data_IF_051824185360
#
_entry.id   IF_051824185360
#
_cell.length_a   1.000
_cell.length_b   1.000
_cell.length_c   1.000
_cell.angle_alpha   90.00
_cell.angle_beta   90.00
_cell.angle_gamma   90.00
#
_symmetry.space_group_name_H-M   'P 1'
#
loop_
_entity.id
_entity.type
_entity.pdbx_description
1 polymer ?
#
# COMPACT_ATOMS: atom_id res chain seq x y z
N UNK A 1 19.00 -32.10 -64.64
CA UNK A 1 19.71 -31.68 -63.58
C UNK A 1 19.58 -30.36 -62.92
N UNK A 2 19.25 -29.02 -63.85
CA UNK A 2 19.44 -27.63 -63.43
C UNK A 2 18.17 -27.40 -62.90
N UNK A 3 16.88 -28.18 -63.39
CA UNK A 3 15.52 -27.69 -62.73
C UNK A 3 15.40 -28.26 -61.45
N UNK A 4 16.30 -28.93 -60.92
CA UNK A 4 16.01 -29.92 -59.49
C UNK A 4 16.96 -29.12 -58.69
N UNK A 5 17.72 -28.41 -58.80
CA UNK A 5 18.70 -27.62 -58.08
C UNK A 5 17.80 -26.18 -58.12
N UNK A 6 17.37 -25.71 -59.01
CA UNK A 6 16.58 -24.53 -58.73
C UNK A 6 15.13 -24.61 -57.65
N UNK A 7 14.70 -26.17 -57.65
CA UNK A 7 13.87 -26.03 -56.78
C UNK A 7 14.02 -26.21 -55.58
N UNK A 8 15.19 -26.98 -54.91
CA UNK A 8 15.62 -26.99 -53.65
C UNK A 8 16.32 -25.83 -53.20
N UNK A 9 16.77 -24.88 -53.59
CA UNK A 9 17.32 -23.58 -53.26
C UNK A 9 15.95 -22.68 -53.15
N UNK A 10 15.10 -22.69 -53.99
CA UNK A 10 13.63 -22.06 -53.94
C UNK A 10 12.85 -22.56 -52.80
N UNK A 11 13.16 -23.90 -51.91
CA UNK A 11 12.64 -24.54 -50.53
C UNK A 11 13.30 -24.07 -49.86
N UNK A 12 14.46 -24.10 -49.72
CA UNK A 12 15.36 -23.47 -48.69
C UNK A 12 14.87 -22.22 -48.27
N UNK A 13 14.99 -21.47 -49.29
CA UNK A 13 14.98 -19.72 -49.74
C UNK A 13 13.54 -19.56 -48.50
N UNK A 14 12.23 -20.31 -48.37
CA UNK A 14 10.75 -20.51 -48.36
C UNK A 14 11.14 -20.73 -46.54
N UNK A 15 11.87 -21.76 -46.45
CA UNK A 15 11.84 -21.93 -44.83
C UNK A 15 12.27 -21.34 -43.99
N UNK A 16 13.57 -20.47 -44.53
CA UNK A 16 14.17 -19.40 -43.72
C UNK A 16 13.45 -18.17 -43.53
N UNK A 17 12.70 -17.99 -44.69
CA UNK A 17 12.15 -16.85 -44.18
C UNK A 17 10.67 -17.06 -43.59
N UNK A 18 10.59 -18.13 -43.22
CA UNK A 18 9.07 -18.50 -41.93
C UNK A 18 10.16 -18.76 -41.14
N UNK A 19 11.47 -19.14 -40.28
CA UNK A 19 11.72 -19.30 -39.37
C UNK A 19 12.32 -18.05 -38.87
N UNK A 20 12.28 -16.52 -40.48
CA UNK A 20 12.43 -15.36 -39.83
C UNK A 20 11.32 -14.60 -39.40
N UNK A 21 9.73 -15.20 -39.37
CA UNK A 21 8.86 -14.76 -39.21
C UNK A 21 7.88 -14.68 -38.14
N UNK A 22 8.85 -15.57 -36.82
CA UNK A 22 7.89 -16.03 -35.78
C UNK A 22 8.96 -15.18 -34.56
N UNK A 23 9.54 -14.62 -34.20
CA UNK A 23 10.15 -13.98 -33.21
C UNK A 23 9.58 -12.56 -33.17
N UNK A 24 8.16 -12.65 -33.31
CA UNK A 24 7.16 -11.50 -32.55
C UNK A 24 7.53 -11.45 -31.15
N UNK A 25 8.77 -10.40 -30.72
CA UNK A 25 9.19 -10.32 -29.78
C UNK A 25 8.19 -9.64 -28.83
N UNK A 26 7.43 -10.64 -27.84
CA UNK A 26 6.16 -10.10 -27.48
C UNK A 26 6.59 -9.18 -26.58
N UNK A 27 6.31 -8.20 -26.88
CA UNK A 27 6.94 -6.83 -25.86
C UNK A 27 6.18 -7.17 -24.70
N UNK A 28 7.25 -7.70 -23.25
CA UNK A 28 6.81 -7.37 -22.13
C UNK A 28 5.79 -6.37 -21.91
N UNK A 29 4.54 -6.71 -21.36
CA UNK A 29 3.40 -5.07 -21.11
C UNK A 29 4.44 -4.98 -19.84
N UNK A 30 4.30 -3.42 -19.97
CA UNK A 30 5.01 -2.67 -18.75
C UNK A 30 4.65 -3.21 -17.86
N UNK A 31 5.77 -3.85 -16.36
CA UNK A 31 5.44 -3.87 -14.90
C UNK A 31 4.58 -2.98 -14.36
N UNK A 32 3.41 -3.71 -13.73
CA UNK A 32 2.35 -3.04 -13.28
C UNK A 32 2.60 -2.31 -12.64
N UNK A 33 3.00 -0.83 -12.50
CA UNK A 33 3.34 0.12 -11.29
C UNK A 33 2.38 0.24 -10.17
N UNK A 34 3.31 0.02 -8.93
CA UNK A 34 2.66 0.07 -7.18
C UNK A 34 2.64 1.25 -6.90
N UNK A 35 1.50 2.01 -6.49
CA UNK A 35 1.74 2.91 -5.07
C UNK A 35 1.37 1.84 -4.00
N UNK A 36 2.32 2.05 -3.41
CA UNK A 36 2.77 1.54 -2.09
C UNK A 36 2.38 2.73 -0.87
N UNK A 37 0.76 1.70 -0.35
CA UNK A 37 0.53 2.65 0.66
C UNK A 37 0.69 1.94 1.79
N UNK A 38 1.60 1.30 2.37
CA UNK A 38 1.85 1.10 3.69
C UNK A 38 3.66 0.55 3.96
N UNK A 39 4.54 1.91 3.90
CA UNK A 39 6.12 2.07 4.40
C UNK A 39 6.19 2.97 5.63
N UNK A 40 7.12 2.19 6.24
CA UNK A 40 7.98 2.79 7.15
C UNK A 40 9.25 3.05 7.58
N UNK A 41 9.69 4.22 7.20
CA UNK A 41 11.25 4.47 7.34
C UNK A 41 11.91 5.11 9.07
N UNK A 42 11.59 4.70 9.59
CA UNK A 42 11.82 4.86 11.06
C UNK A 42 13.04 5.08 11.63
N UNK A 43 13.70 5.50 13.07
CA UNK A 43 15.19 5.93 13.33
C UNK A 43 15.87 4.80 13.36
N UNK A 44 15.81 3.44 13.37
CA UNK A 44 16.56 1.90 12.74
C UNK A 44 17.21 2.07 11.51
N UNK A 45 16.77 2.55 10.91
CA UNK A 45 16.64 2.77 9.37
C UNK A 45 18.12 3.36 8.83
N UNK A 46 17.52 4.27 9.46
CA UNK A 46 17.93 5.78 8.81
C UNK A 46 19.65 5.75 8.32
N UNK A 47 20.76 5.27 9.95
CA UNK A 47 21.80 4.80 9.04
C UNK A 47 22.43 3.94 8.02
N UNK A 48 21.63 2.92 7.72
CA UNK A 48 21.98 1.74 7.02
C UNK A 48 21.05 2.20 5.92
N UNK A 49 20.18 3.03 5.96
CA UNK A 49 19.34 2.85 4.41
C UNK A 49 19.04 4.75 4.83
N UNK A 50 20.05 5.45 4.06
CA UNK A 50 20.00 6.85 4.35
C UNK A 50 18.84 7.52 2.59
N UNK A 51 17.91 8.40 2.55
CA UNK A 51 16.95 8.74 1.82
C UNK A 51 17.59 7.92 0.52
N UNK A 52 18.49 8.05 -0.15
CA UNK A 52 18.62 8.09 -1.80
C UNK A 52 19.01 6.60 -1.64
N UNK A 53 19.43 5.63 -1.03
CA UNK A 53 18.83 4.40 -0.95
C UNK A 53 17.77 3.72 -0.60
N UNK A 54 16.71 4.61 -0.16
CA UNK A 54 15.32 3.92 0.00
C UNK A 54 14.95 4.17 -1.09
N UNK A 55 14.99 5.51 -1.97
CA UNK A 55 14.49 5.93 -3.22
C UNK A 55 15.41 5.38 -4.45
N UNK A 56 16.13 5.06 -4.21
CA UNK A 56 16.48 3.73 -4.81
C UNK A 56 15.91 2.32 -5.31
N UNK A 57 15.48 2.20 -3.95
CA UNK A 57 15.03 0.72 -3.76
C UNK A 57 13.34 0.65 -4.47
N UNK A 58 12.58 1.62 -3.67
CA UNK A 58 11.49 1.70 -4.07
C UNK A 58 11.54 1.95 -5.76
N UNK A 59 12.60 2.67 -6.78
CA UNK A 59 12.42 2.79 -8.44
C UNK A 59 12.61 1.46 -8.57
N UNK A 60 13.59 0.44 -7.84
CA UNK A 60 14.04 -0.91 -8.48
C UNK A 60 12.66 -1.99 -8.07
N UNK A 61 11.90 -1.69 -6.76
CA UNK A 61 10.65 -2.24 -7.17
C UNK A 61 9.69 -1.90 -7.73
N UNK A 62 9.56 -0.62 -8.78
CA UNK A 62 8.81 -0.14 -9.21
C UNK A 62 7.87 0.49 -9.17
N UNK A 63 8.05 1.14 -7.63
CA UNK A 63 7.00 1.59 -6.66
C UNK A 63 7.15 3.08 -6.84
N UNK A 64 6.09 3.85 -7.83
CA UNK A 64 5.75 4.99 -8.14
C UNK A 64 5.89 6.24 -7.17
N UNK A 65 4.59 5.74 -6.21
CA UNK A 65 4.59 6.28 -5.24
C UNK A 65 4.87 5.89 -3.58
N UNK A 66 4.84 5.95 -2.80
CA UNK A 66 4.85 5.47 -1.35
C UNK A 66 4.02 6.27 -0.73
N UNK A 67 2.96 5.69 0.46
CA UNK A 67 2.43 6.40 1.48
C UNK A 67 3.21 5.89 2.69
N UNK A 68 3.63 6.92 3.80
CA UNK A 68 5.01 6.82 4.26
C UNK A 68 4.86 7.11 5.94
N UNK A 69 4.80 6.49 6.33
CA UNK A 69 4.52 6.90 8.03
C UNK A 69 6.04 6.52 8.66
N UNK A 70 6.48 7.58 9.98
CA UNK A 70 7.75 6.98 10.10
C UNK A 70 7.92 7.16 11.89
N UNK A 71 8.48 6.90 12.61
CA UNK A 71 8.89 6.88 14.58
C UNK A 71 10.30 7.48 14.47
N UNK A 72 10.68 8.60 15.38
CA UNK A 72 9.93 9.69 14.37
C UNK A 72 9.06 10.13 13.48
N UNK A 73 8.07 10.66 13.54
CA UNK A 73 7.86 11.77 11.78
C UNK A 73 8.98 12.79 11.23
N UNK A 74 10.14 12.36 11.50
CA UNK A 74 11.24 13.07 11.18
C UNK A 74 11.85 12.42 9.89
N UNK A 75 11.63 10.92 10.02
CA UNK A 75 11.91 9.87 8.91
C UNK A 75 11.06 10.40 7.81
N UNK A 76 9.96 10.19 7.75
CA UNK A 76 8.78 10.53 6.99
C UNK A 76 9.00 12.10 6.16
N UNK A 77 9.45 12.63 6.83
CA UNK A 77 9.65 14.61 6.43
C UNK A 77 11.03 14.55 5.07
N UNK A 78 12.16 13.65 5.92
CA UNK A 78 12.94 13.85 5.42
C UNK A 78 12.92 13.40 4.01
N UNK A 79 12.48 11.78 3.99
CA UNK A 79 11.78 11.16 2.46
C UNK A 79 11.22 11.91 1.52
N UNK A 80 10.32 12.98 2.34
CA UNK A 80 9.30 13.42 1.44
C UNK A 80 9.99 14.92 1.09
N UNK A 81 11.18 15.23 2.04
CA UNK A 81 11.89 16.88 1.11
C UNK A 81 12.94 16.54 0.01
N UNK A 82 12.79 15.07 0.01
CA UNK A 82 13.71 14.77 -1.06
C UNK A 82 13.04 14.30 -2.22
N UNK A 83 11.73 13.60 -1.93
CA UNK A 83 11.23 13.28 -2.99
C UNK A 83 9.62 13.65 -3.14
N UNK A 84 9.19 14.54 -3.25
CA UNK A 84 7.67 14.89 -2.80
C UNK A 84 6.60 14.63 -3.56
N UNK A 85 7.30 14.65 -4.89
CA UNK A 85 6.11 13.73 -5.97
C UNK A 85 5.62 12.36 -5.62
N UNK A 86 6.86 11.51 -5.14
CA UNK A 86 6.64 10.14 -5.01
C UNK A 86 6.61 10.09 -3.41
N UNK A 87 6.49 10.73 -2.25
CA UNK A 87 6.43 10.34 -0.97
C UNK A 87 5.59 11.19 -0.29
N UNK A 88 4.37 10.47 0.00
CA UNK A 88 3.12 10.89 0.37
C UNK A 88 3.39 10.95 2.35
N UNK A 89 3.16 11.77 2.91
CA UNK A 89 3.63 11.87 4.54
C UNK A 89 2.19 11.47 4.90
N UNK A 90 2.39 10.41 5.82
CA UNK A 90 1.27 10.22 7.04
C UNK A 90 1.73 10.05 8.49
N UNK A 91 1.45 11.05 9.27
CA UNK A 91 1.94 11.08 10.29
C UNK A 91 1.50 10.24 11.13
N UNK A 92 2.54 9.32 11.90
CA UNK A 92 2.75 8.60 13.13
C UNK A 92 2.36 8.70 14.40
N UNK A 93 1.29 8.67 15.17
CA UNK A 93 1.56 9.28 16.82
C UNK A 93 2.56 8.39 17.08
N UNK A 94 3.78 8.38 17.11
CA UNK A 94 4.65 7.68 18.18
C UNK A 94 5.72 8.80 18.02
N UNK A 95 6.01 8.90 19.00
CA UNK A 95 7.32 9.98 19.23
C UNK A 95 8.94 8.89 19.23
N UNK A 96 8.24 7.48 19.97
CA UNK A 96 9.37 6.41 19.80
C UNK A 96 8.19 5.25 19.93
N UNK A 97 8.69 3.95 19.64
CA UNK A 97 8.69 2.88 19.43
C UNK A 97 7.75 2.43 20.66
N UNK A 98 8.16 3.47 22.12
CA UNK A 98 7.38 2.67 23.44
C UNK A 98 6.26 3.39 23.54
N UNK A 99 5.71 4.24 22.08
CA UNK A 99 3.83 4.70 22.19
C UNK A 99 3.39 3.65 21.63
N UNK A 100 3.49 2.75 21.11
CA UNK A 100 2.43 2.25 20.62
C UNK A 100 1.64 0.99 21.21
N UNK A 101 1.93 0.50 22.54
CA UNK A 101 1.43 0.28 23.07
C UNK A 101 -0.03 1.05 24.14
N UNK A 102 0.48 2.13 24.06
CA UNK A 102 -0.24 2.98 25.59
C UNK A 102 -0.85 4.69 24.60
N UNK A 103 -0.59 4.42 23.10
CA UNK A 103 -0.49 6.15 22.32
C UNK A 103 -1.73 6.67 22.38
N UNK A 104 -2.90 6.03 22.87
CA UNK A 104 -4.20 5.80 22.53
C UNK A 104 -5.03 6.49 24.06
N UNK A 105 -4.60 6.58 24.99
CA UNK A 105 -4.86 7.18 26.08
C UNK A 105 -3.46 8.23 27.05
N UNK A 106 -2.31 8.58 26.26
CA UNK A 106 -1.47 9.56 26.33
C UNK A 106 -1.50 10.79 26.00
N UNK A 107 -1.84 11.98 26.80
CA UNK A 107 -2.24 13.13 26.28
C UNK A 107 -0.84 14.08 25.39
N UNK A 108 0.12 13.51 26.28
CA UNK A 108 1.51 13.90 25.51
C UNK A 108 1.86 13.79 23.83
N UNK A 109 1.07 12.31 23.30
CA UNK A 109 0.88 12.22 22.40
C UNK A 109 0.14 12.99 21.05
N UNK A 110 -1.59 13.32 21.77
CA UNK A 110 -2.11 14.09 21.39
C UNK A 110 -1.10 15.38 21.48
N UNK A 111 -0.67 15.90 22.12
CA UNK A 111 0.05 17.14 21.68
C UNK A 111 1.09 17.33 20.95
N UNK A 112 2.22 16.23 20.52
CA UNK A 112 2.70 16.10 19.88
C UNK A 112 2.17 15.51 18.13
N UNK A 113 1.33 14.94 18.34
CA UNK A 113 0.08 15.24 16.99
C UNK A 113 -0.48 16.45 16.67
N UNK A 114 -0.63 17.06 17.41
CA UNK A 114 -1.10 18.59 17.04
C UNK A 114 -0.29 19.27 16.79
N UNK A 115 1.30 19.49 17.57
CA UNK A 115 2.32 20.00 17.22
C UNK A 115 3.04 19.94 15.43
N UNK A 116 3.09 18.84 15.69
CA UNK A 116 3.30 18.31 14.47
C UNK A 116 2.79 18.45 12.77
N UNK A 117 1.16 18.08 12.72
CA UNK A 117 0.37 18.93 11.75
C UNK A 117 0.34 20.15 11.54
N UNK A 118 0.41 21.47 13.17
CA UNK A 118 0.92 22.60 12.90
C UNK A 118 1.84 23.30 12.47
N UNK A 119 2.98 22.88 12.91
CA UNK A 119 4.16 22.92 11.98
C UNK A 119 4.31 22.25 10.65
N UNK A 120 3.68 21.54 9.70
CA UNK A 120 3.64 21.08 8.74
C UNK A 120 2.48 21.17 8.28
N UNK A 121 1.79 22.32 8.36
CA UNK A 121 0.57 22.29 7.57
C UNK A 121 0.47 22.05 6.10
N UNK A 122 -0.61 20.98 5.80
CA UNK A 122 -1.39 20.55 4.49
C UNK A 122 -0.37 19.74 4.14
N UNK A 123 1.02 19.07 4.62
CA UNK A 123 2.07 18.13 4.51
C UNK A 123 1.41 16.71 4.66
N UNK A 124 1.10 16.42 5.76
CA UNK A 124 0.65 14.95 6.69
C UNK A 124 -0.82 15.01 5.57
N UNK A 125 -1.30 13.96 5.25
CA UNK A 125 -2.30 13.58 3.99
C UNK A 125 -3.17 12.72 4.95
N UNK A 126 -2.54 12.07 6.11
CA UNK A 126 -3.39 11.19 7.35
C UNK A 126 -2.67 11.52 8.65
N UNK A 127 -3.17 10.54 9.74
CA UNK A 127 -2.58 9.83 11.39
C UNK A 127 -2.84 8.65 11.07
N UNK A 128 -1.79 7.79 11.25
CA UNK A 128 -1.18 6.66 11.19
C UNK A 128 -0.01 6.57 10.68
N UNK A 129 0.50 5.29 10.30
CA UNK A 129 -0.48 3.84 11.18
C UNK A 129 -0.03 3.84 12.23
N UNK A 130 -1.36 3.74 13.19
CA UNK A 130 -1.39 3.20 14.84
C UNK A 130 -1.77 2.11 14.64
N UNK A 131 -2.10 1.32 16.06
CA UNK A 131 -2.34 0.13 16.49
C UNK A 131 -3.45 0.53 17.67
N UNK A 132 -4.92 0.23 17.35
CA UNK A 132 -5.95 0.29 17.76
C UNK A 132 -7.01 -0.43 17.99
N UNK A 133 -7.18 -1.17 19.18
CA UNK A 133 -7.85 -2.43 19.32
C UNK A 133 -9.63 -1.77 19.55
N UNK A 134 -10.57 -3.08 19.69
CA UNK A 134 -11.91 -2.51 20.26
C UNK A 134 -11.49 -2.59 22.00
N UNK A 135 -12.48 -1.33 22.00
CA UNK A 135 -12.69 -0.90 23.55
C UNK A 135 -11.53 -0.09 24.02
N UNK A 136 -10.54 0.31 22.80
CA UNK A 136 -9.25 1.51 23.50
C UNK A 136 -10.07 2.67 22.46
N UNK A 137 -11.16 2.61 21.66
CA UNK A 137 -11.59 3.58 20.98
C UNK A 137 -12.14 5.44 21.80
N UNK A 138 -12.63 5.24 22.94
CA UNK A 138 -13.60 5.75 24.09
C UNK A 138 -12.63 6.76 24.41
N UNK A 139 -11.51 6.48 24.70
CA UNK A 139 -10.51 7.75 25.24
C UNK A 139 -10.48 8.54 24.91
N UNK A 140 -10.03 9.92 25.37
CA UNK A 140 -9.88 11.50 25.34
C UNK A 140 -9.36 11.84 24.03
N UNK A 141 -8.20 10.86 23.87
CA UNK A 141 -7.05 11.17 23.11
C UNK A 141 -7.32 10.68 21.54
N UNK A 142 -8.03 9.48 21.65
CA UNK A 142 -8.56 9.05 20.29
C UNK A 142 -10.10 9.53 19.88
N UNK A 143 -10.59 10.40 20.59
CA UNK A 143 -11.69 11.40 20.38
C UNK A 143 -11.54 12.30 19.36
N UNK A 144 -9.72 12.85 20.24
CA UNK A 144 -9.30 14.19 19.75
C UNK A 144 -9.11 14.22 18.61
N UNK A 145 -8.08 12.73 18.41
CA UNK A 145 -7.12 12.98 17.08
C UNK A 145 -8.43 12.27 15.80
N UNK A 146 -9.66 11.83 15.98
CA UNK A 146 -10.83 11.69 14.79
C UNK A 146 -11.20 13.45 14.32
N UNK A 147 -11.17 13.96 15.78
CA UNK A 147 -12.03 15.42 15.54
C UNK A 147 -10.75 15.96 14.27
N UNK A 148 -9.55 15.69 15.06
CA UNK A 148 -8.32 16.52 13.85
C UNK A 148 -8.68 15.97 12.84
N UNK A 149 -8.61 14.44 12.32
CA UNK A 149 -8.46 14.01 10.68
C UNK A 149 -9.77 13.99 10.03
N UNK A 150 -10.77 14.65 10.58
CA UNK A 150 -11.95 15.67 10.00
C UNK A 150 -11.59 17.15 9.66
N UNK A 151 -11.32 17.46 10.61
CA UNK A 151 -11.09 19.22 10.78
C UNK A 151 -9.75 19.24 9.83
N UNK A 152 -8.98 19.01 9.78
CA UNK A 152 -8.04 18.84 8.30
C UNK A 152 -8.38 18.20 7.26
N UNK A 153 -8.99 17.14 7.07
CA UNK A 153 -9.53 16.95 5.82
C UNK A 153 -8.35 15.40 5.64
N UNK A 154 -7.96 14.59 7.02
CA UNK A 154 -6.92 13.99 6.44
C UNK A 154 -7.52 12.15 6.58
N UNK A 155 -6.91 10.93 6.20
CA UNK A 155 -7.19 10.29 6.59
C UNK A 155 -6.50 9.22 8.13
N UNK A 156 -7.11 8.86 8.45
CA UNK A 156 -6.67 7.91 9.52
C UNK A 156 -6.25 6.56 8.82
N UNK A 157 -5.18 6.15 9.39
CA UNK A 157 -4.75 4.68 8.85
C UNK A 157 -4.33 4.10 9.96
N UNK A 158 -5.12 2.62 10.50
CA UNK A 158 -5.61 2.33 11.28
C UNK A 158 -5.38 0.78 11.74
N UNK A 159 -4.63 0.52 12.20
CA UNK A 159 -3.66 -1.23 12.75
C UNK A 159 -4.69 -2.00 13.73
N UNK A 160 -6.01 -2.33 13.16
CA UNK A 160 -6.84 -2.27 14.04
C UNK A 160 -8.14 -3.53 13.85
N UNK A 161 -8.80 -4.14 15.16
CA UNK A 161 -9.25 -5.01 14.65
C UNK A 161 -11.07 -4.51 14.23
N UNK A 162 -11.45 -5.54 13.59
CA UNK A 162 -13.13 -5.21 13.45
C UNK A 162 -14.09 -4.65 13.99
N UNK A 163 -13.63 -4.68 15.18
CA UNK A 163 -14.21 -4.07 16.55
C UNK A 163 -14.15 -2.42 16.52
N UNK A 164 -12.69 -2.33 16.70
CA UNK A 164 -12.23 -0.64 16.81
C UNK A 164 -12.37 0.41 15.26
N UNK A 165 -12.66 -0.52 14.16
CA UNK A 165 -12.65 -0.12 12.78
C UNK A 165 -14.51 0.37 13.32
N UNK A 166 -15.55 -0.19 13.41
CA UNK A 166 -16.94 -0.08 14.11
C UNK A 166 -17.18 1.03 14.87
N UNK A 167 -15.95 0.84 15.85
CA UNK A 167 -16.34 1.86 17.04
C UNK A 167 -15.77 3.35 16.37
N UNK A 168 -14.88 3.34 15.68
CA UNK A 168 -14.30 4.16 15.37
C UNK A 168 -15.24 4.96 14.33
N UNK A 169 -16.06 4.66 13.25
CA UNK A 169 -17.47 5.17 12.58
C UNK A 169 -18.53 5.38 13.48
N UNK A 170 -18.86 4.88 14.61
CA UNK A 170 -19.41 4.93 15.65
C UNK A 170 -19.45 6.47 16.40
N UNK A 171 -17.94 6.53 16.42
CA UNK A 171 -17.49 8.01 16.78
C UNK A 171 -17.51 9.14 16.17
N UNK A 172 -17.07 8.98 15.15
CA UNK A 172 -17.33 10.05 13.90
C UNK A 172 -17.47 9.33 12.67
N UNK A 173 -18.82 9.29 12.44
CA UNK A 173 -18.88 8.63 11.28
C UNK A 173 -18.54 9.47 9.75
N UNK A 174 -18.25 10.86 9.74
CA UNK A 174 -17.81 11.62 8.77
C UNK A 174 -15.57 10.94 8.37
N UNK A 175 -15.54 10.29 9.19
CA UNK A 175 -13.79 9.84 8.97
C UNK A 175 -14.08 8.96 8.03
N UNK A 176 -12.35 9.33 7.06
CA UNK A 176 -12.08 8.51 6.00
C UNK A 176 -10.88 7.51 6.37
N UNK A 177 -11.28 6.56 7.11
CA UNK A 177 -10.07 5.65 7.28
C UNK A 177 -9.71 3.96 6.55
N UNK A 178 -8.15 4.09 6.23
CA UNK A 178 -7.52 3.02 5.15
C UNK A 178 -7.45 2.24 6.62
N UNK A 179 -7.72 1.07 6.73
CA UNK A 179 -7.67 0.03 7.81
C UNK A 179 -6.39 -1.05 7.13
N UNK A 180 -5.36 -1.07 7.92
CA UNK A 180 -3.93 -1.74 7.58
C UNK A 180 -4.40 -3.24 7.68
N UNK A 181 -3.40 -3.84 6.86
CA UNK A 181 -3.37 -5.30 6.38
C UNK A 181 -4.88 -5.83 6.59
N UNK A 182 -5.89 -5.54 6.22
CA UNK A 182 -7.30 -6.24 6.44
C UNK A 182 -7.80 -6.60 7.65
N UNK A 183 -6.87 -5.95 8.63
CA UNK A 183 -7.47 -6.34 10.00
C UNK A 183 -6.64 -7.38 10.47
N UNK A 184 -5.22 -7.79 10.00
CA UNK A 184 -5.14 -8.74 9.82
C UNK A 184 -5.37 -9.95 9.64
N UNK A 185 -6.74 -10.95 10.85
CA UNK A 185 -6.97 -11.99 10.78
C UNK A 185 -8.63 -12.08 9.90
N UNK A 186 -8.66 -10.80 9.60
CA UNK A 186 -10.20 -10.69 8.91
C UNK A 186 -10.05 -11.53 7.70
N UNK A 187 -10.94 -12.07 7.61
CA UNK A 187 -11.37 -12.74 6.19
C UNK A 187 -12.26 -12.04 5.05
N UNK A 188 -12.30 -12.28 4.05
CA UNK A 188 -12.86 -11.47 2.49
C UNK A 188 -14.34 -11.23 3.05
N UNK A 189 -15.07 -12.13 3.39
CA UNK A 189 -16.42 -12.04 3.98
C UNK A 189 -16.80 -10.81 5.02
N UNK A 190 -15.80 -10.53 6.36
CA UNK A 190 -15.86 -9.82 7.07
C UNK A 190 -15.33 -8.31 6.46
N UNK A 191 -13.99 -8.31 6.18
CA UNK A 191 -13.57 -6.90 5.11
C UNK A 191 -15.18 -6.59 4.14
N UNK A 192 -16.02 -7.06 3.45
CA UNK A 192 -16.77 -7.26 2.51
C UNK A 192 -17.84 -6.68 3.34
N UNK A 193 -18.78 -6.94 4.12
CA UNK A 193 -19.23 -6.45 5.09
C UNK A 193 -19.02 -5.10 5.51
N UNK A 194 -17.90 -5.06 6.51
CA UNK A 194 -17.49 -3.74 6.73
C UNK A 194 -17.23 -2.40 5.46
N UNK A 195 -16.78 -2.63 4.59
CA UNK A 195 -16.93 -2.21 2.90
C UNK A 195 -18.52 -1.68 2.45
N UNK A 196 -19.56 -2.56 2.56
CA UNK A 196 -20.32 -2.48 2.29
C UNK A 196 -21.07 -1.19 3.37
N UNK A 197 -20.46 -1.31 4.58
CA UNK A 197 -21.48 -0.70 5.37
C UNK A 197 -20.78 1.03 5.91
N UNK A 198 -19.47 1.00 5.76
CA UNK A 198 -18.50 2.20 5.23
C UNK A 198 -18.01 2.58 4.17
N UNK A 199 -19.29 3.75 3.88
CA UNK A 199 -18.23 4.15 2.29
C UNK A 199 -17.21 5.00 2.24
N UNK A 200 -16.36 5.11 3.35
CA UNK A 200 -15.10 6.14 3.65
C UNK A 200 -14.67 4.95 4.22
N UNK A 201 -14.33 3.96 4.10
CA UNK A 201 -13.01 2.95 4.79
C UNK A 201 -12.64 2.61 2.99
N UNK A 202 -11.38 2.41 3.08
CA UNK A 202 -10.28 1.82 2.22
C UNK A 202 -9.71 0.69 3.06
N UNK A 203 -9.08 -0.20 2.43
CA UNK A 203 -8.31 -1.23 2.72
C UNK A 203 -7.28 -1.71 2.07
N UNK A 204 -5.76 -1.64 2.54
CA UNK A 204 -4.45 -2.10 2.51
C UNK A 204 -4.44 -3.77 2.97
N UNK A 205 -3.72 -3.92 1.86
CA UNK A 205 -3.33 -5.65 1.97
C UNK A 205 -1.66 -5.95 2.44
N UNK A 206 -1.06 -4.96 2.61
CA UNK A 206 0.14 -5.36 3.42
C UNK A 206 0.08 -6.36 4.25
N UNK A 207 1.25 -7.20 3.92
CA UNK A 207 1.72 -8.17 4.87
C UNK A 207 0.44 -9.53 4.88
N UNK A 208 -0.46 -9.21 4.30
CA UNK A 208 -1.51 -10.36 3.54
C UNK A 208 -1.66 -11.45 2.12
N UNK A 209 -0.12 -11.17 2.06
CA UNK A 209 -0.03 -12.27 0.60
C UNK A 209 -0.25 -13.90 0.63
N UNK A 210 0.19 -14.13 2.16
CA UNK A 210 -0.55 -15.62 2.12
C UNK A 210 -1.84 -15.71 2.32
N UNK A 211 -2.36 -14.99 2.93
CA UNK A 211 -4.22 -15.10 3.11
C UNK A 211 -4.45 -14.91 1.72
N UNK A 212 -4.12 -13.50 1.12
CA UNK A 212 -4.87 -12.92 -0.20
C UNK A 212 -4.62 -14.29 -1.19
N UNK A 213 -3.35 -14.72 -1.52
CA UNK A 213 -2.92 -15.92 -2.51
C UNK A 213 -1.96 -17.39 -1.88
N UNK A 214 -2.93 -17.89 -1.09
CA UNK A 214 -2.03 -19.51 -0.45
C UNK A 214 -1.36 -20.18 -1.56
N UNK A 215 -0.19 -20.42 -1.43
CA UNK A 215 0.90 -20.80 -2.40
C UNK A 215 0.34 -20.53 -3.46
N UNK A 216 0.14 -18.92 -3.91
CA UNK A 216 0.60 -18.22 -5.44
C UNK A 216 -0.48 -18.03 -6.04
N UNK A 217 -1.77 -18.62 -5.44
CA UNK A 217 -3.10 -18.93 -6.13
C UNK A 217 -4.50 -17.88 -5.52
N UNK A 218 -4.71 -16.97 -6.18
CA UNK A 218 -5.66 -15.95 -5.79
C UNK A 218 -6.94 -16.45 -5.28
N UNK A 219 -7.21 -16.74 -3.59
CA UNK A 219 -8.28 -16.85 -3.07
C UNK A 219 -9.49 -16.86 -3.02
N UNK A 220 -10.89 -17.46 -3.93
CA UNK A 220 -11.55 -17.15 -4.17
C UNK A 220 -12.44 -16.10 -3.84
N UNK A 221 -12.81 -16.58 -2.72
CA UNK A 221 -13.16 -15.15 -1.40
C UNK A 221 -12.70 -13.75 -1.22
N UNK A 222 -11.10 -13.93 -1.51
CA UNK A 222 -10.74 -12.63 -1.58
C UNK A 222 -10.69 -11.96 -3.20
N UNK A 223 -10.55 -13.09 -3.95
CA UNK A 223 -11.72 -12.65 -5.51
C UNK A 223 -12.88 -12.02 -5.53
N UNK A 224 -13.58 -12.53 -4.91
CA UNK A 224 -15.18 -11.89 -4.94
C UNK A 224 -15.20 -10.88 -4.33
N UNK A 225 -14.58 -10.45 -2.89
CA UNK A 225 -14.49 -9.33 -2.47
C UNK A 225 -13.71 -7.81 -3.35
N UNK A 226 -12.84 -8.15 -4.13
CA UNK A 226 -11.91 -7.67 -4.82
C UNK A 226 -12.90 -7.13 -6.14
N UNK A 227 -13.93 -7.61 -6.77
CA UNK A 227 -14.86 -7.69 -8.12
C UNK A 227 -15.82 -6.97 -7.41
N UNK A 228 -16.07 -7.18 -6.10
CA UNK A 228 -17.33 -6.73 -5.33
C UNK A 228 -17.06 -4.83 -5.12
N UNK A 229 -16.08 -4.45 -4.56
CA UNK A 229 -15.20 -3.50 -4.27
C UNK A 229 -14.13 -3.46 -4.63
N UNK A 230 -14.11 -2.69 -5.95
CA UNK A 230 -12.56 -2.53 -7.11
C UNK A 230 -11.87 -1.37 -6.34
N UNK A 231 -12.80 -0.56 -6.37
CA UNK A 231 -12.00 1.08 -5.98
C UNK A 231 -11.95 1.02 -4.34
N UNK A 232 -12.03 0.24 -3.65
CA UNK A 232 -11.60 0.21 -1.98
C UNK A 232 -10.77 -0.45 -1.57
N UNK A 233 -9.81 -1.29 -2.28
CA UNK A 233 -8.60 -2.22 -2.43
C UNK A 233 -7.35 -1.34 -2.29
N UNK A 234 -6.43 -1.50 -1.26
CA UNK A 234 -4.53 -0.62 -1.60
C UNK A 234 -3.80 -1.67 -1.89
N UNK A 235 -2.67 -1.36 -2.69
CA UNK A 235 -1.75 -2.61 -2.41
C UNK A 235 -1.08 -1.91 -1.51
N UNK A 236 0.22 -1.99 -0.54
CA UNK A 236 1.36 -1.95 0.61
C UNK A 236 1.78 -3.16 0.87
N UNK A 237 3.26 -2.92 1.41
CA UNK A 237 4.39 -4.13 1.62
C UNK A 237 4.53 -4.11 3.22
N UNK A 238 4.58 -2.89 3.67
CA UNK A 238 4.73 -2.31 5.58
C UNK A 238 6.22 -2.95 5.84
N UNK A 239 6.83 -1.46 5.45
CA UNK A 239 8.80 -2.37 5.80
C UNK A 239 8.79 -1.62 7.36
N UNK A 240 8.22 -2.74 8.41
CA UNK A 240 7.99 -1.86 9.82
C UNK A 240 9.63 -2.65 10.22
N UNK A 241 10.42 -3.66 10.04
CA UNK A 241 11.85 -3.91 10.20
C UNK A 241 12.82 -3.24 9.21
N UNK A 242 13.96 -3.06 9.77
CA UNK A 242 15.05 -2.77 8.84
C UNK A 242 15.56 -3.78 7.85
N UNK A 243 15.37 -4.90 7.67
CA UNK A 243 15.67 -6.34 6.77
C UNK A 243 14.41 -6.39 5.81
N UNK A 244 13.33 -5.99 5.81
CA UNK A 244 12.31 -5.43 4.90
C UNK A 244 12.71 -4.82 3.86
N UNK A 245 13.62 -3.63 3.57
CA UNK A 245 14.20 -3.00 3.51
C UNK A 245 14.83 -3.56 1.76
N UNK A 246 15.35 -4.82 2.10
CA UNK A 246 15.88 -5.79 1.15
C UNK A 246 15.04 -6.95 0.54
N UNK A 247 14.11 -7.30 0.72
CA UNK A 247 12.79 -7.89 0.47
C UNK A 247 12.26 -7.25 -0.19
N UNK A 248 11.87 -5.77 -0.07
CA UNK A 248 10.61 -5.21 -0.80
C UNK A 248 11.25 -5.53 -2.31
N UNK A 249 11.15 -5.84 -2.78
CA UNK A 249 11.26 -5.53 -4.34
C UNK A 249 10.61 -7.41 -4.72
N UNK A 250 11.06 -8.04 -3.63
CA UNK A 250 10.00 -9.28 -3.77
C UNK A 250 9.19 -9.49 -3.00
N UNK A 251 8.42 -8.44 -2.32
CA UNK A 251 7.18 -8.60 -1.75
C UNK A 251 6.57 -7.95 -2.75
N UNK A 252 6.96 -6.89 -3.81
CA UNK A 252 6.32 -5.71 -4.71
C UNK A 252 5.53 -7.17 -6.13
N UNK A 253 6.88 -8.02 -6.42
CA UNK A 253 6.35 -9.37 -7.09
C UNK A 253 5.33 -10.02 -6.60
N UNK A 254 5.12 -10.23 -5.65
CA UNK A 254 4.40 -11.18 -4.88
C UNK A 254 2.82 -10.68 -5.19
N UNK A 255 2.96 -9.11 -4.94
CA UNK A 255 1.46 -8.34 -4.86
C UNK A 255 1.22 -8.77 -6.46
N UNK A 256 2.25 -8.26 -7.05
CA UNK A 256 2.33 -8.07 -8.91
C UNK A 256 1.45 -9.52 -9.33
N UNK A 257 2.00 -10.85 -8.50
CA UNK A 257 1.00 -12.18 -8.79
C UNK A 257 0.15 -12.09 -8.56
N UNK A 258 -0.33 -11.98 -7.49
CA UNK A 258 -1.76 -12.29 -6.88
C UNK A 258 -2.83 -11.19 -8.00
N UNK A 259 -2.45 -9.93 -8.19
CA UNK A 259 -3.23 -8.96 -9.05
C UNK A 259 -2.88 -9.57 -10.31
N UNK A 260 -1.74 -9.90 -10.67
CA UNK A 260 -2.59 -10.56 -12.39
C UNK A 260 -3.53 -11.44 -12.59
N UNK A 261 -4.30 -11.81 -11.45
CA UNK A 261 -4.79 -12.99 -11.93
C UNK A 261 -6.50 -12.41 -11.42
N UNK A 262 -6.35 -11.20 -11.57
CA UNK A 262 -8.06 -10.32 -11.81
C UNK A 262 -7.95 -9.88 -13.39
N UNK A 263 -8.96 -9.32 -13.24
CA UNK A 263 -9.26 -7.99 -14.51
C UNK A 263 -8.38 -7.29 -14.12
N UNK A 264 -7.62 -6.97 -15.73
CA UNK A 264 -6.70 -5.44 -15.70
C UNK A 264 -6.89 -4.02 -14.86
N UNK A 265 -8.34 -4.25 -14.81
CA UNK A 265 -8.96 -2.83 -14.73
C UNK A 265 -9.22 -3.14 -12.99
N UNK A 266 -9.03 -3.96 -12.49
CA UNK A 266 -9.50 -4.05 -11.21
C UNK A 266 -7.70 -4.13 -10.68
N UNK A 267 -7.46 -4.98 -11.21
CA UNK A 267 -5.28 -5.27 -11.04
C UNK A 267 -5.08 -3.51 -10.69
N UNK A 268 -5.22 -2.95 -11.64
CA UNK A 268 -4.55 -1.28 -11.88
C UNK A 268 -5.50 -0.55 -11.10
N UNK A 269 -6.62 -0.54 -10.31
CA UNK A 269 -7.64 0.42 -9.40
C UNK A 269 -6.90 -0.15 -7.83
N UNK A 270 -6.43 -1.51 -7.62
CA UNK A 270 -5.82 -2.07 -6.16
C UNK A 270 -4.33 -1.59 -6.14
N UNK A 271 -3.65 -1.65 -7.61
CA UNK A 271 -2.18 -1.47 -7.65
C UNK A 271 -1.63 0.26 -7.10
N UNK A 272 -2.28 0.94 -7.72
CA UNK A 272 -2.11 2.16 -8.13
C UNK A 272 -3.05 3.26 -8.10
N UNK A 273 -4.24 3.21 -9.07
CA UNK A 273 -5.44 4.06 -9.27
C UNK A 273 -5.88 4.30 -8.30
N UNK A 274 -6.17 3.59 -7.31
CA UNK A 274 -7.13 3.84 -5.68
C UNK A 274 -6.23 4.52 -4.93
N UNK A 275 -5.57 4.83 -4.98
CA UNK A 275 -4.43 5.67 -4.06
C UNK A 275 -3.86 6.84 -4.33
N UNK A 276 -3.66 6.74 -6.10
CA UNK A 276 -3.88 8.10 -6.62
C UNK A 276 -5.04 9.30 -6.41
N UNK A 277 -6.15 8.31 -6.83
CA UNK A 277 -7.42 9.18 -6.26
C UNK A 277 -7.40 9.78 -4.84
N UNK A 278 -7.03 9.04 -3.96
CA UNK A 278 -7.18 9.54 -2.86
C UNK A 278 -5.80 10.72 -2.30
N UNK A 279 -4.90 10.78 -2.85
CA UNK A 279 -3.79 11.28 -2.77
C UNK A 279 -3.03 11.58 -3.91
N UNK A 280 -3.77 12.34 -4.49
CA UNK A 280 -4.11 13.43 -5.74
C UNK A 280 -2.34 13.83 -6.19
#
# INVERSE_FOLDING_TARGET
>A
MRLRIAARLLALLALALVALGTAITRAQSPELPIFDTHIHYSAPDWIEYPPERILGILEKAGIRRALVSSTPDDGTLTLHAKDPKRIVPILRPYRTRGDMGHWWQDPAVLAYVQERLQKNRGVHKGIGEFHLFGGQTGTFVVKRITELAVQENIYLHAHSDELAIIELFTLEPRLRVIWAHAGMSSGPQAVGALLDRYPTLWVDLAIRNSDVAPGGTLDPGWRAVFLRHPDRFLAGTDTWMTSRWEALPGSVTEVRSYLSQLPRDVAEKIAFRNAERLFP
#
